data_IF_211462216266
#
_entry.id   IF_211462216266
#
_cell.length_a   1.000
_cell.length_b   1.000
_cell.length_c   1.000
_cell.angle_alpha   90.00
_cell.angle_beta   90.00
_cell.angle_gamma   90.00
#
_symmetry.space_group_name_H-M   'P 1'
#
loop_
_entity.id
_entity.type
_entity.pdbx_description
1 polymer ?
#
# COMPACT_ATOMS: atom_id res chain seq x y z
N UNK A 1 0.40 -17.98 27.75
CA UNK A 1 1.66 -17.20 26.68
C UNK A 1 0.85 -15.92 26.46
N UNK A 2 1.57 -14.95 26.04
CA UNK A 2 0.53 -13.72 25.35
C UNK A 2 1.00 -13.80 23.70
N UNK A 3 -0.51 -14.17 23.15
CA UNK A 3 -0.71 -14.18 21.67
C UNK A 3 -1.19 -12.78 21.11
N UNK A 4 0.10 -12.11 20.37
CA UNK A 4 0.53 -11.02 19.84
C UNK A 4 0.50 -10.97 17.89
N UNK A 5 -0.34 -10.10 17.28
CA UNK A 5 -0.53 -9.85 15.89
C UNK A 5 0.16 -8.66 15.35
N UNK A 6 0.75 -8.78 14.88
CA UNK A 6 1.86 -7.92 14.13
C UNK A 6 0.65 -7.87 12.97
N UNK A 7 0.75 -6.51 11.91
CA UNK A 7 -0.11 -6.23 11.06
C UNK A 7 0.49 -5.45 9.96
N UNK A 8 1.34 -5.30 9.25
CA UNK A 8 2.52 -4.31 8.78
C UNK A 8 3.01 -4.32 7.47
N UNK A 9 3.14 -3.60 6.34
CA UNK A 9 3.82 -3.89 5.19
C UNK A 9 5.25 -3.79 5.33
N UNK A 10 6.00 -2.81 6.15
CA UNK A 10 6.65 -2.07 6.53
C UNK A 10 8.08 -3.58 6.83
N UNK A 11 9.18 -3.07 6.26
CA UNK A 11 10.17 -4.79 6.74
C UNK A 11 11.06 -4.81 7.89
N UNK A 12 11.05 -2.75 7.89
CA UNK A 12 11.75 -2.91 9.11
C UNK A 12 11.17 -3.32 10.63
N UNK A 13 9.74 -3.29 10.71
CA UNK A 13 8.99 -3.64 11.76
C UNK A 13 8.88 -4.90 11.79
N UNK A 14 8.76 -5.77 10.58
CA UNK A 14 9.00 -7.47 10.75
C UNK A 14 10.19 -7.36 11.21
N UNK A 15 11.19 -7.23 11.15
CA UNK A 15 12.30 -7.69 11.37
C UNK A 15 12.73 -7.83 12.99
N UNK A 16 12.06 -6.58 13.58
CA UNK A 16 12.33 -6.21 14.84
C UNK A 16 11.56 -6.96 16.22
N UNK A 17 9.89 -6.68 15.33
CA UNK A 17 9.21 -8.09 15.96
C UNK A 17 9.70 -9.61 15.91
N UNK A 18 10.29 -10.11 15.13
CA UNK A 18 10.95 -11.44 14.79
C UNK A 18 11.94 -10.93 15.24
N UNK A 19 12.86 -10.70 15.95
CA UNK A 19 13.40 -10.55 16.99
C UNK A 19 13.37 -10.81 18.23
N UNK A 20 12.12 -9.86 18.42
CA UNK A 20 11.42 -10.25 19.75
C UNK A 20 11.17 -11.40 20.43
N UNK A 21 10.36 -12.21 19.24
CA UNK A 21 9.41 -13.44 19.52
C UNK A 21 10.55 -14.60 19.14
N UNK A 22 12.13 -14.28 18.82
CA UNK A 22 13.04 -14.65 19.33
C UNK A 22 13.50 -15.32 20.83
N UNK A 23 13.82 -13.94 21.36
CA UNK A 23 14.09 -13.59 22.78
C UNK A 23 13.29 -13.99 24.21
N UNK A 24 11.66 -14.18 23.58
CA UNK A 24 10.99 -14.55 24.63
C UNK A 24 9.90 -15.71 24.17
N UNK A 25 9.43 -16.51 24.58
CA UNK A 25 8.39 -17.26 25.13
C UNK A 25 6.59 -16.26 24.77
N UNK A 26 6.48 -15.70 23.92
CA UNK A 26 5.68 -14.79 23.11
C UNK A 26 5.38 -15.32 21.72
N UNK A 27 3.70 -15.73 21.70
CA UNK A 27 3.56 -16.42 20.41
C UNK A 27 3.37 -14.77 19.68
N UNK A 28 4.05 -14.81 18.58
CA UNK A 28 4.10 -13.70 17.59
C UNK A 28 3.26 -14.45 16.25
N UNK A 29 2.59 -13.65 15.51
CA UNK A 29 1.68 -13.55 14.49
C UNK A 29 1.99 -12.63 13.39
N UNK A 30 2.58 -12.46 12.36
CA UNK A 30 2.81 -12.18 11.21
C UNK A 30 1.75 -11.71 9.94
N UNK A 31 1.06 -10.63 10.02
CA UNK A 31 0.61 -10.52 8.84
C UNK A 31 0.91 -9.23 8.24
N UNK A 32 0.87 -9.62 6.45
CA UNK A 32 1.81 -9.03 5.69
C UNK A 32 0.72 -8.11 4.36
N UNK A 33 -0.52 -7.84 4.79
CA UNK A 33 -1.69 -7.61 4.58
C UNK A 33 -3.02 -7.53 5.19
N UNK A 34 -3.64 -7.02 4.80
CA UNK A 34 -5.07 -6.84 5.16
C UNK A 34 -5.81 -8.01 5.66
N UNK A 35 -5.59 -8.70 4.44
CA UNK A 35 -6.26 -10.02 4.12
C UNK A 35 -6.17 -11.23 4.90
N UNK A 36 -4.39 -11.58 5.25
CA UNK A 36 -4.17 -12.25 5.77
C UNK A 36 -4.06 -11.85 7.37
N UNK A 37 -4.26 -10.43 7.77
CA UNK A 37 -4.41 -10.01 8.75
C UNK A 37 -6.52 -10.41 9.61
N UNK A 38 -6.98 -10.59 8.91
CA UNK A 38 -8.42 -11.15 9.05
C UNK A 38 -8.38 -12.15 8.99
N UNK A 39 -7.48 -13.46 8.28
CA UNK A 39 -7.21 -14.62 8.41
C UNK A 39 -6.83 -15.51 9.90
N UNK A 40 -5.73 -14.20 10.36
CA UNK A 40 -5.63 -14.63 11.92
C UNK A 40 -5.84 -14.24 12.69
N UNK A 41 -7.09 -13.49 12.75
CA UNK A 41 -7.74 -13.10 13.91
C UNK A 41 -8.99 -13.87 13.82
N UNK A 42 -9.34 -14.53 12.39
CA UNK A 42 -10.74 -15.42 12.63
C UNK A 42 -10.01 -16.50 13.26
N UNK A 43 -8.75 -17.21 13.18
CA UNK A 43 -8.07 -18.41 13.00
C UNK A 43 -7.61 -18.66 14.72
N UNK A 44 -7.31 -17.44 15.24
CA UNK A 44 -7.44 -17.13 16.61
C UNK A 44 -7.42 -15.56 17.13
N UNK A 45 -7.91 -15.44 17.82
CA UNK A 45 -8.09 -14.00 18.29
C UNK A 45 -7.08 -13.72 19.28
N UNK A 46 -6.09 -12.69 19.07
CA UNK A 46 -5.13 -12.07 19.87
C UNK A 46 -5.27 -10.92 20.80
N UNK A 47 -4.81 -11.63 22.14
CA UNK A 47 -4.54 -10.71 23.06
C UNK A 47 -4.31 -9.18 22.57
N UNK A 48 -3.43 -8.82 21.97
CA UNK A 48 -3.32 -7.22 21.62
C UNK A 48 -2.85 -7.69 20.21
N UNK A 49 -3.12 -6.77 19.21
CA UNK A 49 -2.55 -5.96 17.96
C UNK A 49 -1.67 -5.13 17.60
N UNK A 50 -0.75 -5.12 17.09
CA UNK A 50 -0.14 -4.40 16.49
C UNK A 50 -0.69 -3.27 14.95
N UNK A 51 -0.89 -2.42 14.97
CA UNK A 51 -1.58 -2.30 13.50
C UNK A 51 -0.62 -0.75 12.98
N UNK A 52 -0.76 -0.84 11.85
CA UNK A 52 0.47 0.57 11.03
C UNK A 52 -0.89 1.29 10.44
N UNK A 53 -0.61 2.51 10.51
CA UNK A 53 -1.76 3.86 9.99
C UNK A 53 -2.09 3.27 8.54
N UNK A 54 -1.46 3.01 8.00
CA UNK A 54 -2.24 2.99 6.41
C UNK A 54 -1.35 1.66 6.30
N UNK A 55 -2.71 1.03 5.53
CA UNK A 55 -2.45 -0.93 4.96
C UNK A 55 -3.69 -1.00 4.11
N UNK A 56 -3.39 -1.11 2.71
CA UNK A 56 -3.78 -1.22 2.01
C UNK A 56 -4.55 -0.35 1.28
N UNK A 57 -4.35 1.16 1.64
CA UNK A 57 -4.86 2.30 1.42
C UNK A 57 -5.77 2.73 2.74
N UNK A 58 -6.39 2.03 3.29
CA UNK A 58 -7.15 2.47 4.31
C UNK A 58 -6.36 3.18 5.75
N UNK A 59 -7.12 3.77 6.30
CA UNK A 59 -6.16 4.68 7.44
C UNK A 59 -6.68 3.70 8.79
N UNK A 60 -6.19 4.31 9.68
CA UNK A 60 -6.09 3.68 11.30
C UNK A 60 -7.18 3.23 11.57
N UNK A 61 -8.30 4.29 11.57
CA UNK A 61 -9.74 4.63 12.40
C UNK A 61 -10.67 3.55 11.23
N UNK A 62 -10.31 3.36 10.33
CA UNK A 62 -11.39 2.04 9.67
C UNK A 62 -10.87 0.92 9.73
N UNK A 63 -9.37 0.77 9.46
CA UNK A 63 -8.55 -0.52 10.09
C UNK A 63 -9.36 -1.13 11.54
N UNK A 64 -8.86 -0.35 12.81
CA UNK A 64 -9.38 0.03 14.05
C UNK A 64 -11.30 -1.26 13.84
N UNK A 65 -11.94 -0.33 13.62
CA UNK A 65 -13.68 -0.27 13.16
C UNK A 65 -13.63 -1.88 12.55
N UNK A 66 -13.08 -2.22 11.52
CA UNK A 66 -12.92 -3.86 10.88
C UNK A 66 -12.34 -4.28 11.82
N UNK A 67 -10.99 -4.67 12.50
CA UNK A 67 -10.56 -5.46 13.18
C UNK A 67 -11.27 -5.62 14.61
N UNK A 68 -12.60 -4.80 14.87
CA UNK A 68 -13.28 -4.67 16.27
C UNK A 68 -14.90 -5.19 15.76
N UNK A 69 -14.52 -5.25 14.49
CA UNK A 69 -16.04 -6.12 13.73
C UNK A 69 -16.08 -7.64 13.57
N UNK A 70 -14.32 -8.23 13.25
CA UNK A 70 -13.88 -9.51 13.36
C UNK A 70 -13.64 -10.26 14.74
N UNK A 71 -13.63 -9.28 15.87
CA UNK A 71 -13.16 -9.91 17.09
C UNK A 71 -14.61 -10.00 18.12
N UNK A 72 -15.47 -9.34 17.56
CA UNK A 72 -16.58 -9.01 18.37
C UNK A 72 -16.59 -8.93 19.67
N UNK A 73 -16.99 -9.77 20.53
CA UNK A 73 -17.41 -8.89 21.76
C UNK A 73 -15.91 -9.96 22.71
N UNK A 74 -14.74 -10.05 22.22
CA UNK A 74 -13.40 -9.91 22.74
C UNK A 74 -13.06 -9.06 23.19
N UNK A 75 -12.22 -9.11 24.45
CA UNK A 75 -11.27 -7.59 25.09
C UNK A 75 -9.47 -7.60 24.30
N UNK A 76 -9.65 -7.55 23.03
CA UNK A 76 -8.16 -7.24 22.97
C UNK A 76 -7.84 -5.90 22.46
N UNK A 77 -6.85 -5.75 23.24
CA UNK A 77 -6.13 -4.37 23.12
C UNK A 77 -5.15 -3.91 21.52
N UNK A 78 -5.46 -3.05 20.92
CA UNK A 78 -5.01 -2.42 19.95
C UNK A 78 -3.63 -0.77 20.41
N UNK A 79 -2.66 -1.40 19.77
CA UNK A 79 -1.29 -0.39 19.64
C UNK A 79 -1.46 0.18 18.20
N UNK A 80 -1.41 1.33 17.77
CA UNK A 80 -0.80 2.33 16.62
C UNK A 80 0.66 2.31 16.32
N UNK A 81 0.82 2.03 15.70
CA UNK A 81 2.68 2.00 15.07
C UNK A 81 2.13 2.78 13.74
N UNK A 82 2.98 4.17 14.26
CA UNK A 82 3.26 5.37 13.13
C UNK A 82 4.75 6.33 13.81
N UNK A 83 5.00 6.99 12.70
CA UNK A 83 5.56 8.15 12.46
C UNK A 83 4.53 9.21 13.33
N UNK A 84 5.18 10.32 14.70
CA UNK A 84 4.23 10.71 15.27
C UNK A 84 3.50 11.94 14.08
N UNK A 85 4.34 12.56 13.40
CA UNK A 85 3.64 13.55 12.47
C UNK A 85 2.54 13.32 11.43
N UNK A 86 2.14 11.77 11.51
CA UNK A 86 1.56 11.15 10.66
C UNK A 86 0.07 10.76 10.98
N UNK A 87 -0.40 11.03 12.63
CA UNK A 87 -1.05 10.71 13.01
C UNK A 87 -2.04 12.17 14.26
N UNK A 88 -3.47 12.42 13.57
CA UNK A 88 -4.07 13.48 14.51
C UNK A 88 -4.37 12.61 16.01
N UNK A 89 -4.48 13.31 17.08
CA UNK A 89 -4.24 12.84 18.18
C UNK A 89 -6.15 12.64 18.91
N UNK A 90 -6.89 12.84 17.85
CA UNK A 90 -8.37 12.16 17.82
C UNK A 90 -8.46 10.42 17.51
N UNK A 91 -7.34 10.36 16.36
CA UNK A 91 -7.13 8.81 16.06
C UNK A 91 -6.41 8.16 17.33
N UNK A 92 -5.65 8.87 17.79
CA UNK A 92 -4.82 8.22 19.16
C UNK A 92 -5.03 7.79 19.76
N UNK A 93 -6.54 8.63 20.50
CA UNK A 93 -7.59 8.19 21.65
C UNK A 93 -8.28 7.17 21.39
N UNK A 94 -8.44 6.25 19.93
CA UNK A 94 -9.13 5.73 19.70
C UNK A 94 -8.50 4.14 19.81
N UNK A 95 -7.03 4.07 19.79
CA UNK A 95 -6.12 2.80 20.12
C UNK A 95 -5.85 2.66 21.78
N UNK A 96 -5.32 1.54 22.19
CA UNK A 96 -4.86 1.41 23.92
C UNK A 96 -3.83 2.27 24.13
N UNK A 97 -2.89 1.93 23.26
CA UNK A 97 -1.15 2.59 23.02
C UNK A 97 -0.92 3.13 21.71
N UNK A 98 -0.21 4.04 21.98
CA UNK A 98 0.44 4.83 20.69
C UNK A 98 2.30 4.01 20.63
N UNK A 99 2.93 4.12 19.29
CA UNK A 99 4.52 3.56 19.59
C UNK A 99 5.15 4.22 18.32
N UNK A 100 5.84 5.19 18.40
CA UNK A 100 6.56 6.02 17.36
C UNK A 100 7.50 5.25 16.38
N UNK A 101 7.55 5.04 15.74
CA UNK A 101 8.17 4.06 14.58
C UNK A 101 9.27 5.14 14.06
N UNK A 102 9.01 6.18 14.17
CA UNK A 102 10.14 7.19 13.86
C UNK A 102 11.72 6.79 14.68
N UNK A 103 11.44 6.32 15.61
CA UNK A 103 12.42 6.27 16.82
C UNK A 103 13.54 5.21 15.95
N UNK A 104 14.78 5.52 16.75
CA UNK A 104 15.65 4.36 16.51
C UNK A 104 15.28 3.14 16.53
N UNK A 105 15.98 1.58 16.16
CA UNK A 105 15.78 0.14 16.62
C UNK A 105 15.64 -0.08 17.69
N UNK A 106 16.51 0.38 18.86
CA UNK A 106 16.60 0.08 20.24
C UNK A 106 15.55 0.80 21.02
N UNK A 107 15.21 1.92 21.24
CA UNK A 107 13.89 2.72 21.70
C UNK A 107 12.95 2.39 21.49
N UNK A 108 12.48 1.67 20.01
CA UNK A 108 11.27 1.42 19.01
C UNK A 108 11.22 -0.04 20.06
N UNK A 109 12.36 -1.24 20.14
CA UNK A 109 11.78 -2.57 20.45
C UNK A 109 11.67 -2.28 22.42
N UNK A 110 12.20 -1.54 23.27
CA UNK A 110 12.06 -1.22 24.64
C UNK A 110 10.87 -0.73 24.32
N UNK A 111 10.21 0.52 23.72
CA UNK A 111 8.65 1.47 23.53
C UNK A 111 7.74 -0.08 23.41
N UNK A 112 8.08 -0.82 22.68
CA UNK A 112 7.11 -2.36 22.15
C UNK A 112 7.35 -3.22 23.59
N UNK A 113 8.42 -3.41 24.21
CA UNK A 113 8.42 -4.24 25.50
C UNK A 113 7.91 -3.60 26.90
N UNK A 114 7.62 -2.81 27.00
CA UNK A 114 6.64 -1.72 28.17
C UNK A 114 5.08 -1.82 26.97
N UNK A 115 5.23 -1.78 26.66
CA UNK A 115 3.64 -2.14 25.86
C UNK A 115 3.20 -3.63 25.93
N UNK A 116 3.97 -4.44 26.02
CA UNK A 116 3.74 -5.85 26.02
C UNK A 116 3.70 -6.03 27.79
N UNK A 117 4.50 -5.68 28.20
CA UNK A 117 4.64 -5.70 29.92
C UNK A 117 3.66 -5.55 30.33
N UNK A 118 2.52 -4.39 29.79
CA UNK A 118 0.84 -3.96 30.08
C UNK A 118 -0.12 -5.26 30.05
N UNK A 119 0.64 -6.36 29.45
CA UNK A 119 -0.64 -7.35 29.01
C UNK A 119 -0.20 -8.33 30.38
N UNK A 120 1.03 -7.86 30.61
CA UNK A 120 1.02 -9.35 32.10
C UNK A 120 -0.35 -9.16 33.43
N UNK A 121 -0.51 -10.46 33.52
CA UNK A 121 -1.75 -10.26 34.75
C UNK A 121 -1.41 -9.68 35.92
N UNK A 122 -1.76 -8.14 35.94
CA UNK A 122 -0.76 -7.39 37.48
C UNK A 122 -1.98 -8.07 38.48
N UNK A 123 -0.12 -9.29 38.71
CA UNK A 123 -1.22 -10.46 39.59
C UNK A 123 -1.85 -10.13 40.63
N UNK A 124 -2.95 -10.86 40.99
CA UNK A 124 -3.93 -10.43 41.96
C UNK A 124 -3.51 -10.55 43.07
N UNK A 125 -3.40 -8.71 43.86
CA UNK A 125 -2.44 -8.64 44.92
C UNK A 125 -3.26 -9.68 46.03
N UNK A 126 -2.35 -10.92 46.35
CA UNK A 126 -3.79 -11.57 47.39
C UNK A 126 -3.64 -10.72 48.97
N UNK A 127 -4.89 -10.12 49.15
CA UNK A 127 -5.20 -9.40 50.08
C UNK A 127 -4.89 -10.18 51.69
N UNK A 128 -3.38 -9.94 52.08
CA UNK A 128 -2.81 -10.28 53.45
C UNK A 128 -3.78 -8.80 54.18
N UNK A 129 -3.98 -9.72 55.02
CA UNK A 129 -4.88 -8.57 55.89
C UNK A 129 -4.35 -7.85 56.73
N UNK A 130 -4.64 -6.53 57.15
CA UNK A 130 -5.36 -6.31 58.37
C UNK A 130 -4.49 -6.94 59.36
N UNK A 131 -3.01 -6.18 59.46
CA UNK A 131 -2.63 -6.73 60.64
C UNK A 131 -2.43 -5.38 61.38
N UNK A 132 -3.82 -4.96 62.49
CA UNK A 132 -3.33 -3.87 63.45
C UNK A 132 -2.50 -4.03 64.17
N UNK A 133 -1.41 -3.25 64.64
CA UNK A 133 -0.74 -2.88 65.60
C UNK A 133 -0.90 -0.79 65.48
N UNK A 134 -0.57 -0.62 66.92
CA UNK A 134 -0.92 1.15 67.24
C UNK A 134 0.93 1.48 67.43
N UNK A 135 0.87 2.49 67.87
CA UNK A 135 2.23 3.51 68.19
C UNK A 135 3.20 4.26 66.94
N UNK A 136 3.30 5.33 67.01
CA UNK A 136 3.63 6.00 67.56
C UNK A 136 4.14 7.28 67.35
N UNK A 137 4.47 8.76 67.00
CA UNK A 137 5.18 9.88 66.56
C UNK A 137 5.01 10.80 66.02
N UNK A 138 4.26 11.62 67.20
CA UNK A 138 4.07 13.08 66.26
C UNK A 138 4.73 13.69 65.42
N UNK A 139 4.47 14.80 64.48
CA UNK A 139 5.70 15.97 64.17
C UNK A 139 4.16 17.39 63.87
N UNK A 140 3.73 18.08 64.20
CA UNK A 140 2.94 18.32 63.54
C UNK A 140 3.59 20.32 63.53
N UNK A 141 3.59 20.94 62.31
CA UNK A 141 3.24 22.25 61.93
C UNK A 141 2.34 22.39 60.29
N UNK A 142 1.40 23.05 60.24
CA UNK A 142 0.70 24.79 60.22
C UNK A 142 1.50 25.37 59.69
N UNK A 143 1.31 26.55 59.13
CA UNK A 143 0.08 26.52 58.28
C UNK A 143 0.40 27.55 56.70
N UNK A 144 -0.18 28.10 56.14
CA UNK A 144 -1.57 28.65 56.16
C UNK A 144 -1.76 28.80 54.37
N UNK A 145 -2.93 28.87 53.53
CA UNK A 145 -4.29 29.95 54.28
C UNK A 145 -4.15 31.54 54.18
N UNK A 146 -4.34 32.27 52.62
CA UNK A 146 -4.90 33.12 52.33
C UNK A 146 -5.53 33.26 50.88
N UNK A 147 -5.99 33.62 50.11
CA UNK A 147 -7.47 34.73 50.57
C UNK A 147 -7.10 35.50 49.95
N UNK A 148 -7.39 36.54 48.59
CA UNK A 148 -7.62 37.92 48.11
C UNK A 148 -8.49 37.43 46.90
N UNK A 149 -9.34 38.15 46.76
CA UNK A 149 -10.36 38.82 45.98
C UNK A 149 -10.22 40.48 45.32
N UNK A 150 -9.76 40.45 44.03
CA UNK A 150 -9.68 41.61 43.96
C UNK A 150 -10.17 41.97 41.94
N UNK A 151 -11.19 42.76 41.73
CA UNK A 151 -11.08 43.38 40.51
C UNK A 151 -10.69 44.72 40.03
N UNK A 152 -11.45 45.01 38.79
CA UNK A 152 -10.55 46.46 37.43
C UNK A 152 -9.59 45.66 36.82
N UNK A 153 -10.00 46.38 35.50
CA UNK A 153 -10.85 47.36 34.81
C UNK A 153 -9.77 48.31 34.19
N UNK A 154 -10.61 48.79 32.60
CA UNK A 154 -9.55 49.27 31.99
C UNK A 154 -10.00 48.19 30.65
N UNK A 155 -10.75 48.75 29.62
CA UNK A 155 -11.63 50.40 29.40
C UNK A 155 -10.19 51.33 28.77
N UNK A 156 -10.07 50.85 26.62
CA UNK A 156 -9.76 51.88 26.55
C UNK A 156 -10.36 51.72 25.17
N UNK A 157 -11.41 52.64 24.74
CA UNK A 157 -11.60 53.22 23.28
C UNK A 157 -10.78 53.69 23.12
N UNK A 158 -10.16 53.42 22.16
CA UNK A 158 -10.66 54.90 20.90
C UNK A 158 -9.75 54.76 19.75
N UNK A 159 -10.96 55.28 18.33
CA UNK A 159 -11.08 55.99 17.22
C UNK A 159 -9.42 55.16 16.26
N UNK A 160 -10.74 54.62 15.06
CA UNK A 160 -10.25 55.04 13.81
C UNK A 160 -11.05 54.85 12.61
N UNK A 161 -11.04 55.34 11.67
CA UNK A 161 -12.02 56.18 11.24
C UNK A 161 -14.01 55.42 9.80
N UNK A 162 -14.75 56.42 10.11
CA UNK A 162 -15.65 56.02 9.25
C UNK A 162 -15.20 56.22 7.46
N UNK A 163 -14.85 55.81 6.74
CA UNK A 163 -14.81 55.49 5.19
C UNK A 163 -16.47 55.96 4.68
N UNK A 164 -16.78 56.86 3.56
CA UNK A 164 -17.98 56.97 3.33
C UNK A 164 -18.55 56.22 1.91
N UNK A 165 -19.84 55.71 1.63
CA UNK A 165 -20.24 55.40 -0.01
C UNK A 165 -20.23 56.35 -1.04
N UNK A 166 -19.44 55.61 -1.69
CA UNK A 166 -19.08 56.58 -2.94
C UNK A 166 -20.29 56.04 -3.96
N UNK A 167 -20.71 56.99 -4.83
CA UNK A 167 -22.35 56.55 -5.50
C UNK A 167 -21.59 55.79 -7.39
N UNK A 168 -22.67 55.16 -7.63
CA UNK A 168 -23.12 55.02 -8.59
C UNK A 168 -22.64 55.55 -10.07
N UNK A 169 -22.26 54.67 -10.82
CA UNK A 169 -21.62 55.16 -12.31
C UNK A 169 -22.02 53.71 -13.37
N UNK A 170 -23.15 53.88 -14.19
CA UNK A 170 -23.49 53.00 -15.46
C UNK A 170 -22.64 53.54 -16.77
N UNK A 171 -22.27 52.65 -17.52
CA UNK A 171 -22.45 52.63 -18.94
C UNK A 171 -23.35 51.65 -19.24
N UNK A 172 -24.65 52.16 -20.45
CA UNK A 172 -25.23 51.88 -20.71
C UNK A 172 -24.62 51.05 -22.11
N UNK A 173 -24.84 49.55 -22.09
CA UNK A 173 -24.23 49.08 -23.55
C UNK A 173 -26.11 48.63 -24.34
N UNK A 174 -26.23 49.54 -25.00
CA UNK A 174 -27.51 48.80 -25.98
C UNK A 174 -27.03 47.54 -26.76
N UNK A 175 -27.98 46.12 -26.43
CA UNK A 175 -27.65 44.78 -27.11
C UNK A 175 -28.92 44.69 -27.45
N UNK A 176 -29.10 44.23 -28.40
CA UNK A 176 -30.84 43.97 -28.99
C UNK A 176 -31.19 43.01 -28.42
N UNK A 177 -32.83 42.90 -28.08
CA UNK A 177 -33.75 41.41 -27.63
C UNK A 177 -33.49 40.50 -28.39
N UNK A 178 -32.91 39.42 -27.36
CA UNK A 178 -33.66 38.02 -28.40
C UNK A 178 -34.72 37.98 -27.62
N UNK A 179 -35.71 36.54 -28.25
CA UNK A 179 -36.80 36.60 -28.02
C UNK A 179 -36.76 34.98 -26.48
N UNK A 180 -36.74 35.61 -25.81
CA UNK A 180 -36.87 34.55 -24.52
C UNK A 180 -37.96 33.37 -24.72
N UNK A 181 -36.76 32.17 -24.52
CA UNK A 181 -37.51 30.86 -24.51
C UNK A 181 -38.28 30.56 -23.01
N UNK A 182 -40.01 29.82 -22.95
CA UNK A 182 -40.70 30.14 -22.13
C UNK A 182 -40.44 29.08 -20.99
N UNK A 183 -39.76 30.19 -19.93
CA UNK A 183 -39.36 28.90 -18.77
C UNK A 183 -40.45 27.28 -17.96
N UNK A 184 -40.18 26.64 -17.73
CA UNK A 184 -40.33 25.53 -17.47
C UNK A 184 -41.38 25.47 -16.49
N UNK A 185 -41.59 26.44 -15.25
CA UNK A 185 -42.69 27.04 -14.18
C UNK A 185 -44.03 27.26 -15.17
N UNK A 186 -44.24 27.35 -16.21
CA UNK A 186 -45.89 27.94 -17.14
C UNK A 186 -46.44 26.50 -17.15
N UNK A 187 -45.33 25.35 -17.15
CA UNK A 187 -46.01 24.05 -17.64
C UNK A 187 -46.78 23.01 -16.47
N UNK A 188 -46.95 23.89 -15.57
CA UNK A 188 -47.87 23.27 -13.83
C UNK A 188 -47.40 22.43 -13.27
N UNK A 189 -46.03 22.27 -13.17
CA UNK A 189 -45.39 20.82 -12.89
C UNK A 189 -44.99 20.95 -11.61
N UNK A 190 -46.05 21.06 -10.33
CA UNK A 190 -46.04 21.61 -9.15
C UNK A 190 -45.49 20.21 -8.87
N UNK A 191 -43.93 20.33 -8.22
CA UNK A 191 -43.14 19.70 -7.43
C UNK A 191 -43.37 19.36 -6.32
N UNK A 192 -44.05 18.38 -5.35
CA UNK A 192 -44.17 17.80 -3.84
C UNK A 192 -42.85 18.08 -3.15
N UNK A 193 -43.13 20.03 -1.99
CA UNK A 193 -41.87 19.50 -1.45
C UNK A 193 -41.08 18.72 -0.12
N UNK A 194 -39.95 17.77 -1.56
CA UNK A 194 -39.71 16.80 -0.46
C UNK A 194 -38.88 17.45 1.32
N UNK A 195 -39.39 16.91 2.15
CA UNK A 195 -38.68 17.37 3.48
C UNK A 195 -36.92 17.16 3.41
N UNK A 196 -36.75 18.75 3.54
CA UNK A 196 -35.02 18.82 3.52
C UNK A 196 -34.57 18.08 4.50
N UNK A 197 -34.12 16.75 4.50
CA UNK A 197 -32.79 16.05 5.33
C UNK A 197 -31.76 17.03 5.54
N UNK A 198 -31.78 17.46 6.48
CA UNK A 198 -30.45 18.28 7.02
C UNK A 198 -29.67 17.05 7.39
N UNK A 199 -28.69 16.64 6.23
CA UNK A 199 -27.99 15.74 6.46
C UNK A 199 -26.25 16.79 6.82
N UNK A 200 -26.57 16.75 7.73
CA UNK A 200 -25.02 17.08 8.59
C UNK A 200 -23.97 16.59 8.52
N UNK A 201 -23.32 16.41 7.73
CA UNK A 201 -22.17 15.31 7.55
C UNK A 201 -20.80 15.85 8.08
N UNK A 202 -20.83 15.30 9.51
CA UNK A 202 -19.93 15.87 10.23
C UNK A 202 -18.47 15.59 9.31
N UNK A 203 -18.48 15.36 8.28
CA UNK A 203 -17.00 15.51 7.67
C UNK A 203 -16.69 16.38 7.06
N UNK A 204 -16.76 17.74 7.17
CA UNK A 204 -16.07 19.20 6.74
C UNK A 204 -15.41 19.97 8.45
N UNK A 205 -15.92 19.54 9.38
CA UNK A 205 -15.32 20.19 10.35
C UNK A 205 -13.92 20.25 11.03
N UNK A 206 -13.17 19.07 10.47
CA UNK A 206 -11.62 18.85 10.48
C UNK A 206 -10.69 19.03 9.48
N UNK A 207 -11.10 19.82 8.96
CA UNK A 207 -10.20 20.31 7.65
C UNK A 207 -9.57 21.98 8.26
N UNK A 208 -10.60 22.40 8.98
CA UNK A 208 -9.92 23.99 9.05
C UNK A 208 -8.64 23.82 10.41
N UNK A 209 -9.03 23.29 11.31
CA UNK A 209 -8.05 23.00 12.39
C UNK A 209 -6.67 22.72 11.63
N UNK A 210 -6.42 22.31 10.49
CA UNK A 210 -4.78 21.65 10.48
C UNK A 210 -4.32 22.51 9.93
N UNK A 211 -4.62 23.90 9.54
CA UNK A 211 -3.71 24.64 8.46
C UNK A 211 -3.26 25.60 9.49
N UNK A 212 -3.65 26.20 11.04
CA UNK A 212 -3.33 26.86 12.01
C UNK A 212 -1.89 26.70 12.51
N UNK A 213 -1.35 25.76 12.45
CA UNK A 213 -0.35 25.03 13.25
C UNK A 213 0.95 25.15 12.19
N UNK A 214 2.06 25.62 11.41
CA UNK A 214 3.42 25.38 11.39
C UNK A 214 3.83 26.72 11.95
N UNK A 215 5.51 26.05 12.51
CA UNK A 215 5.84 26.96 13.37
C UNK A 215 6.71 27.93 12.56
N UNK A 216 7.67 29.07 13.43
CA UNK A 216 8.53 30.00 12.73
C UNK A 216 9.96 29.25 12.56
N UNK A 217 10.50 28.64 11.75
CA UNK A 217 12.08 28.39 11.87
C UNK A 217 13.00 29.66 12.47
N UNK A 218 13.56 29.08 13.33
CA UNK A 218 14.86 29.63 13.90
C UNK A 218 15.93 30.11 13.07
N UNK A 219 16.92 31.17 13.28
CA UNK A 219 17.86 31.07 11.68
C UNK A 219 19.08 30.55 12.21
N UNK A 220 19.43 29.55 11.32
CA UNK A 220 20.76 29.04 11.42
C UNK A 220 22.02 29.76 10.93
N UNK A 221 22.93 30.25 11.69
CA UNK A 221 23.62 31.09 11.85
C UNK A 221 24.83 30.86 12.43
N UNK A 222 25.41 29.09 12.57
CA UNK A 222 26.22 29.00 13.32
C UNK A 222 27.11 27.35 12.44
N UNK A 223 28.20 27.20 11.71
CA UNK A 223 28.92 25.85 12.00
C UNK A 223 29.38 25.67 10.30
N UNK A 224 30.22 26.35 10.06
CA UNK A 224 31.07 26.10 9.36
C UNK A 224 32.39 25.25 8.94
N UNK A 225 33.16 24.82 8.68
CA UNK A 225 34.37 23.74 8.65
C UNK A 225 34.33 22.08 9.53
N UNK A 226 34.54 21.43 8.98
CA UNK A 226 35.89 20.74 9.15
C UNK A 226 36.13 19.62 8.35
N UNK A 227 36.91 18.93 8.01
CA UNK A 227 37.36 18.75 6.22
C UNK A 227 37.49 17.16 5.77
N UNK A 228 37.08 17.14 4.74
CA UNK A 228 36.66 15.56 3.86
C UNK A 228 38.09 14.98 4.00
N UNK A 229 38.19 14.02 4.52
CA UNK A 229 39.22 13.23 4.41
C UNK A 229 38.78 11.25 4.91
N UNK A 230 39.09 10.63 4.74
CA UNK A 230 38.71 8.86 5.49
C UNK A 230 37.35 8.40 4.82
N UNK A 231 37.16 8.14 3.91
CA UNK A 231 36.69 7.01 2.82
C UNK A 231 37.48 6.20 1.87
N UNK A 232 38.18 5.62 2.10
CA UNK A 232 39.41 4.44 1.68
C UNK A 232 39.27 2.94 2.66
N UNK A 233 39.16 2.03 2.04
CA UNK A 233 39.47 0.71 2.76
C UNK A 233 38.22 0.42 3.40
N UNK A 234 37.27 -0.70 3.10
CA UNK A 234 36.05 -1.49 3.52
C UNK A 234 36.03 -2.82 3.11
N UNK A 235 36.54 -3.57 2.76
CA UNK A 235 36.72 -5.47 2.73
C UNK A 235 35.61 -5.28 1.95
N UNK A 236 35.40 -6.38 0.71
CA UNK A 236 34.47 -7.59 0.28
C UNK A 236 34.44 -8.51 1.37
N UNK A 237 33.98 -9.02 2.35
CA UNK A 237 33.72 -9.71 3.08
C UNK A 237 32.58 -10.75 2.44
N UNK A 238 33.19 -11.50 1.44
CA UNK A 238 32.15 -12.79 1.02
C UNK A 238 31.74 -13.63 1.58
N UNK A 239 30.72 -13.76 2.61
CA UNK A 239 30.17 -14.76 3.45
C UNK A 239 29.84 -15.93 2.82
N UNK A 240 30.93 -17.09 2.44
CA UNK A 240 30.90 -18.44 2.72
C UNK A 240 29.52 -18.74 3.08
N UNK A 241 28.71 -19.94 2.61
CA UNK A 241 27.53 -20.19 2.95
C UNK A 241 28.01 -21.33 3.77
N UNK A 242 28.01 -21.15 5.23
CA UNK A 242 27.21 -22.16 6.41
C UNK A 242 26.38 -22.63 6.36
N UNK A 243 25.65 -23.58 6.08
CA UNK A 243 24.59 -24.42 6.04
C UNK A 243 24.04 -24.84 7.49
N UNK A 244 23.54 -23.75 8.17
CA UNK A 244 23.17 -24.37 9.91
C UNK A 244 21.95 -24.84 9.24
N UNK A 245 21.96 -26.35 9.14
CA UNK A 245 20.17 -27.01 9.14
C UNK A 245 19.84 -26.94 10.30
N UNK A 246 18.53 -25.50 10.38
CA UNK A 246 17.75 -25.48 11.43
C UNK A 246 17.24 -27.25 11.49
N UNK A 247 16.93 -27.84 12.78
CA UNK A 247 16.16 -29.07 12.75
C UNK A 247 14.53 -28.47 12.92
N UNK A 248 13.93 -28.28 11.96
CA UNK A 248 12.55 -27.64 11.45
C UNK A 248 10.93 -28.83 12.23
N UNK A 249 10.68 -27.77 12.71
CA UNK A 249 9.59 -28.56 14.00
C UNK A 249 8.56 -29.40 13.27
N UNK A 250 9.13 -29.17 11.62
CA UNK A 250 7.86 -30.07 10.75
C UNK A 250 8.06 -31.60 11.10
N UNK A 251 9.60 -31.86 11.23
CA UNK A 251 9.88 -33.44 11.69
C UNK A 251 8.63 -34.02 12.99
N UNK A 252 8.42 -33.37 13.77
CA UNK A 252 7.66 -33.68 14.98
C UNK A 252 6.06 -33.87 14.09
N UNK A 253 5.82 -32.96 12.99
CA UNK A 253 4.17 -33.51 12.37
C UNK A 253 4.07 -34.46 11.71
N UNK A 254 5.49 -34.92 10.82
CA UNK A 254 5.41 -35.99 10.20
C UNK A 254 5.68 -36.94 10.72
N UNK A 255 6.30 -37.41 12.00
CA UNK A 255 6.14 -38.81 12.84
C UNK A 255 4.47 -38.78 13.15
N UNK A 256 4.01 -37.63 13.48
CA UNK A 256 2.54 -37.66 13.86
C UNK A 256 1.85 -38.19 12.56
N UNK A 257 1.61 -38.09 11.61
CA UNK A 257 1.57 -38.37 10.39
C UNK A 257 2.11 -40.02 9.76
N UNK A 258 2.56 -40.48 9.95
CA UNK A 258 3.46 -41.87 9.91
C UNK A 258 2.50 -42.31 10.95
N UNK A 259 2.20 -42.29 12.21
CA UNK A 259 1.45 -43.02 13.15
C UNK A 259 -0.54 -42.93 12.64
N UNK A 260 -0.71 -41.91 12.24
CA UNK A 260 -1.85 -41.73 11.74
C UNK A 260 -2.03 -42.69 10.14
N UNK A 261 -1.30 -42.65 9.15
CA UNK A 261 -1.08 -43.34 8.40
C UNK A 261 -1.25 -45.28 8.72
N UNK A 262 -0.29 -45.46 9.62
CA UNK A 262 -0.20 -46.75 10.53
C UNK A 262 -1.71 -46.90 10.36
N UNK A 263 -2.10 -46.47 11.69
CA UNK A 263 -3.43 -46.58 12.33
C UNK A 263 -4.51 -46.64 11.19
N UNK A 264 -4.66 -45.96 9.91
CA UNK A 264 -5.43 -46.30 9.36
C UNK A 264 -5.66 -47.14 8.28
N UNK A 265 -4.20 -47.88 7.93
CA UNK A 265 -3.88 -49.05 7.66
C UNK A 265 -4.39 -50.41 8.41
N UNK A 266 -3.95 -50.42 9.49
CA UNK A 266 -4.12 -51.67 10.31
C UNK A 266 -6.25 -51.31 10.60
N UNK A 267 -6.85 -50.03 10.44
CA UNK A 267 -8.17 -50.37 10.87
C UNK A 267 -8.73 -51.21 9.20
N UNK A 268 -8.57 -50.81 8.13
CA UNK A 268 -8.78 -51.01 7.35
C UNK A 268 -8.49 -52.75 7.00
N UNK A 269 -7.53 -53.02 7.42
CA UNK A 269 -6.93 -54.73 7.48
C UNK A 269 -7.83 -55.01 7.79
N UNK A 270 -8.12 -54.41 9.32
CA UNK A 270 -9.22 -55.22 10.31
C UNK A 270 -10.86 -55.53 9.91
N UNK A 271 -10.98 -54.56 9.11
CA UNK A 271 -12.38 -54.23 8.84
C UNK A 271 -12.36 -55.38 7.53
N UNK A 272 -11.01 -55.82 6.78
CA UNK A 272 -11.42 -56.59 5.43
C UNK A 272 -10.87 -57.90 5.85
N UNK A 273 -10.46 -57.98 7.22
CA UNK A 273 -10.27 -59.56 7.58
C UNK A 273 -11.60 -59.91 8.59
N UNK A 274 -12.63 -59.15 8.80
CA UNK A 274 -13.94 -59.17 9.59
C UNK A 274 -14.77 -60.21 8.44
N UNK A 275 -14.99 -59.75 7.30
CA UNK A 275 -15.57 -60.07 6.26
C UNK A 275 -15.74 -61.36 5.42
N UNK A 276 -14.72 -62.29 6.03
CA UNK A 276 -14.52 -63.39 5.03
C UNK A 276 -14.96 -64.67 6.04
N UNK A 277 -16.17 -64.42 7.18
CA UNK A 277 -16.68 -65.87 7.38
C UNK A 277 -17.66 -65.44 7.66
N UNK A 278 -17.97 -66.42 6.31
CA UNK A 278 -19.68 -66.81 6.42
C UNK A 278 -20.20 -67.08 4.59
N UNK A 279 -20.15 -67.96 4.20
CA UNK A 279 -21.17 -68.64 3.08
C UNK A 279 -20.76 -70.27 3.26
N UNK A 280 -21.99 -71.01 4.04
CA UNK A 280 -21.96 -72.30 3.41
C UNK A 280 -23.35 -72.61 2.77
N UNK A 281 -23.45 -73.61 1.94
CA UNK A 281 -24.48 -74.31 1.08
C UNK A 281 -26.06 -73.57 1.29
N UNK A 282 -26.50 -73.40 -0.07
CA UNK A 282 -27.30 -73.76 -0.72
C UNK A 282 -27.81 -73.29 -2.48
N UNK A 283 -28.04 -74.62 -3.19
CA UNK A 283 -28.26 -74.12 -4.08
C UNK A 283 -29.13 -75.31 -4.78
N UNK A 284 -30.37 -74.85 -5.98
CA UNK A 284 -31.03 -74.06 -6.43
C UNK A 284 -32.62 -74.17 -6.07
N UNK A 285 -33.83 -73.35 -6.94
CA UNK A 285 -34.81 -73.77 -8.11
C UNK A 285 -34.41 -72.57 -8.74
N UNK A 286 -35.92 -72.51 -9.53
CA UNK A 286 -36.04 -72.19 -11.00
C UNK A 286 -37.60 -71.07 -11.15
N UNK A 287 -36.91 -70.44 -12.30
CA UNK A 287 -38.27 -69.75 -13.24
C UNK A 287 -39.03 -68.35 -12.69
N UNK A 288 -39.81 -67.51 -13.51
CA UNK A 288 -39.78 -67.05 -15.10
C UNK A 288 -40.78 -65.59 -15.56
N UNK A 289 -39.93 -65.10 -16.11
CA UNK A 289 -41.03 -64.69 -17.32
C UNK A 289 -39.82 -62.64 -16.73
N UNK A 290 -39.91 -61.89 -18.34
CA UNK A 290 -40.49 -62.36 -19.94
C UNK A 290 -41.39 -61.27 -19.71
N UNK A 291 -41.06 -60.08 -20.46
CA UNK A 291 -41.53 -58.88 -21.36
C UNK A 291 -40.59 -57.88 -20.95
N UNK A 292 -40.35 -56.88 -22.47
CA UNK A 292 -40.28 -57.30 -23.85
C UNK A 292 -39.36 -56.17 -24.21
N UNK A 293 -39.22 -56.73 -25.77
CA UNK A 293 -38.44 -56.03 -27.08
C UNK A 293 -39.43 -54.85 -27.28
N UNK A 294 -39.23 -54.25 -28.44
CA UNK A 294 -37.76 -54.04 -29.55
C UNK A 294 -37.17 -52.43 -29.87
N UNK A 295 -35.94 -52.17 -30.27
CA UNK A 295 -35.35 -52.68 -31.25
C UNK A 295 -34.59 -52.14 -32.46
N UNK A 296 -33.39 -51.44 -32.34
CA UNK A 296 -32.86 -50.85 -33.73
C UNK A 296 -31.22 -50.99 -33.00
N UNK A 297 -30.19 -51.55 -33.54
CA UNK A 297 -29.51 -52.37 -34.93
C UNK A 297 -29.42 -50.92 -35.95
N UNK A 298 -28.42 -51.24 -36.30
CA UNK A 298 -27.55 -51.45 -37.27
C UNK A 298 -26.27 -50.73 -36.99
N UNK A 299 -25.10 -51.29 -36.27
CA UNK A 299 -23.92 -52.47 -37.08
C UNK A 299 -22.84 -52.00 -37.39
N UNK A 300 -21.47 -52.34 -36.94
CA UNK A 300 -20.25 -52.68 -37.77
C UNK A 300 -20.47 -52.91 -39.03
N UNK A 301 -18.50 -53.15 -39.38
CA UNK A 301 -17.50 -53.63 -39.02
C UNK A 301 -16.25 -52.82 -39.82
N UNK A 302 -14.90 -52.68 -39.21
CA UNK A 302 -13.67 -52.31 -40.30
C UNK A 302 -12.23 -52.37 -39.56
N UNK A 303 -11.92 -53.31 -39.26
CA UNK A 303 -10.12 -53.18 -39.14
C UNK A 303 -9.31 -53.20 -40.61
N UNK A 304 -7.70 -53.00 -40.63
CA UNK A 304 -7.10 -52.92 -39.42
C UNK A 304 -5.62 -52.01 -39.76
N UNK A 305 -4.93 -51.72 -38.99
CA UNK A 305 -3.34 -51.46 -39.17
C UNK A 305 -3.26 -50.17 -40.46
N UNK A 306 -2.11 -49.52 -39.35
CA UNK A 306 -0.84 -48.95 -40.11
C UNK A 306 -0.49 -48.09 -39.01
N UNK A 307 1.10 -48.42 -38.73
CA UNK A 307 2.33 -47.37 -38.19
C UNK A 307 2.84 -46.58 -39.13
N UNK A 308 3.36 -45.88 -38.79
CA UNK A 308 4.73 -45.73 -38.45
C UNK A 308 5.57 -44.85 -37.83
N UNK A 309 7.25 -44.52 -37.50
CA UNK A 309 7.76 -45.44 -36.92
C UNK A 309 8.74 -43.89 -35.32
N UNK A 310 9.28 -44.55 -34.35
CA UNK A 310 9.95 -43.92 -33.34
C UNK A 310 11.55 -43.24 -34.63
N UNK A 311 11.26 -41.87 -33.58
CA UNK A 311 12.50 -41.17 -34.15
C UNK A 311 13.71 -41.26 -32.61
N UNK A 312 14.90 -42.16 -32.92
CA UNK A 312 16.18 -42.40 -31.86
C UNK A 312 16.69 -41.58 -31.39
N UNK A 313 17.08 -41.11 -30.49
CA UNK A 313 17.80 -40.18 -29.35
C UNK A 313 19.81 -39.78 -30.02
N UNK A 314 19.90 -39.31 -30.63
CA UNK A 314 21.28 -38.81 -30.71
C UNK A 314 22.19 -39.17 -29.48
N UNK A 315 23.45 -40.09 -29.55
CA UNK A 315 24.56 -39.80 -28.49
C UNK A 315 25.47 -38.65 -28.88
N UNK A 316 25.84 -38.71 -27.62
CA UNK A 316 26.90 -37.74 -27.74
C UNK A 316 28.63 -38.20 -28.33
N UNK A 317 29.07 -37.33 -29.17
CA UNK A 317 30.64 -37.52 -29.80
C UNK A 317 31.31 -36.50 -29.08
N UNK A 318 32.34 -36.80 -28.54
CA UNK A 318 33.80 -35.79 -27.82
C UNK A 318 34.98 -35.78 -28.74
N UNK A 319 35.54 -34.60 -28.44
CA UNK A 319 36.88 -34.28 -28.95
C UNK A 319 36.95 -33.85 -30.94
N UNK A 320 37.25 -32.54 -30.76
CA UNK A 320 37.41 -32.27 -32.01
C UNK A 320 38.28 -30.94 -31.91
N UNK A 321 39.49 -31.23 -31.38
CA UNK A 321 41.36 -30.10 -31.45
C UNK A 321 41.18 -28.89 -32.05
N UNK A 322 41.27 -28.06 -31.12
CA UNK A 322 41.53 -26.13 -31.77
C UNK A 322 42.57 -26.35 -32.87
N UNK A 323 42.07 -25.14 -33.76
CA UNK A 323 43.06 -25.20 -34.46
C UNK A 323 42.81 -23.60 -34.94
N UNK A 324 43.30 -22.33 -34.17
CA UNK A 324 43.82 -20.56 -33.92
C UNK A 324 44.05 -20.60 -35.38
N UNK A 325 43.38 -19.96 -36.26
CA UNK A 325 43.97 -18.70 -36.87
C UNK A 325 42.84 -19.40 -38.40
N UNK A 326 42.03 -18.61 -38.92
CA UNK A 326 41.01 -17.72 -39.96
C UNK A 326 39.78 -17.53 -40.06
N UNK A 327 39.01 -16.21 -38.81
CA UNK A 327 37.90 -15.84 -38.51
C UNK A 327 38.13 -14.26 -38.72
N UNK A 328 38.87 -13.73 -39.03
CA UNK A 328 39.04 -12.07 -38.60
C UNK A 328 38.93 -11.31 -40.01
N UNK A 329 37.76 -11.74 -40.70
CA UNK A 329 38.03 -10.97 -42.44
C UNK A 329 36.85 -10.77 -43.00
N UNK A 330 35.83 -11.62 -42.17
CA UNK A 330 33.97 -11.32 -42.43
C UNK A 330 32.94 -10.40 -42.22
N UNK A 331 33.40 -9.97 -41.02
CA UNK A 331 32.98 -8.96 -39.98
C UNK A 331 32.86 -7.24 -39.94
N UNK A 332 33.85 -6.78 -40.93
CA UNK A 332 34.43 -5.61 -41.32
C UNK A 332 33.72 -4.66 -41.93
N UNK A 333 32.69 -5.20 -42.82
CA UNK A 333 32.01 -4.67 -43.70
C UNK A 333 30.28 -4.24 -43.90
N UNK A 334 30.22 -4.05 -42.66
CA UNK A 334 28.48 -4.42 -42.70
C UNK A 334 28.42 -2.87 -42.18
N UNK A 335 29.48 -1.86 -41.93
CA UNK A 335 29.11 -0.46 -41.41
C UNK A 335 28.98 0.56 -42.24
N UNK A 336 28.74 0.46 -43.78
CA UNK A 336 28.50 1.16 -44.83
C UNK A 336 27.09 1.81 -44.25
N UNK A 337 26.63 3.14 -44.41
CA UNK A 337 26.19 4.15 -44.61
C UNK A 337 24.62 3.89 -43.34
N UNK A 338 24.82 4.71 -42.33
CA UNK A 338 24.12 5.60 -41.34
C UNK A 338 23.19 5.63 -42.25
N UNK A 339 21.94 5.19 -42.87
CA UNK A 339 20.70 5.65 -43.15
C UNK A 339 20.03 6.63 -42.24
N UNK A 340 20.37 7.77 -42.51
CA UNK A 340 19.67 9.24 -41.66
C UNK A 340 18.39 9.35 -41.08
N UNK A 341 17.80 8.35 -40.76
CA UNK A 341 16.07 7.94 -40.24
C UNK A 341 15.77 9.63 -40.28
N UNK A 342 14.86 10.06 -41.09
CA UNK A 342 14.20 10.74 -41.43
C UNK A 342 13.87 11.52 -39.94
N UNK A 343 15.02 12.88 -39.64
CA UNK A 343 14.37 13.72 -38.25
C UNK A 343 12.58 13.61 -37.69
N UNK A 344 12.42 13.12 -37.16
CA UNK A 344 11.04 13.41 -36.52
C UNK A 344 10.53 14.73 -36.05
N UNK A 345 9.20 15.17 -37.13
CA UNK A 345 9.15 16.64 -36.31
C UNK A 345 9.38 17.08 -35.41
N UNK A 346 10.03 18.63 -34.72
CA UNK A 346 10.20 19.21 -33.54
C UNK A 346 8.94 19.64 -32.82
N UNK A 347 7.77 18.94 -31.56
CA UNK A 347 7.32 19.72 -31.06
C UNK A 347 7.24 20.86 -30.14
N UNK A 348 6.50 21.78 -30.60
CA UNK A 348 6.66 22.54 -29.44
C UNK A 348 6.50 23.12 -28.58
N UNK A 349 7.58 23.94 -27.43
CA UNK A 349 7.46 23.76 -25.86
C UNK A 349 6.26 24.56 -25.88
N UNK A 350 5.01 24.05 -25.14
CA UNK A 350 4.00 24.38 -24.78
C UNK A 350 4.32 25.61 -23.48
N UNK A 351 3.72 26.94 -23.67
CA UNK A 351 3.85 27.94 -22.53
C UNK A 351 2.38 27.86 -21.70
N UNK A 352 1.28 27.47 -22.61
CA UNK A 352 -0.01 27.88 -21.96
C UNK A 352 0.01 25.98 -21.02
N UNK A 353 -0.64 26.26 -19.46
CA UNK A 353 -0.81 25.05 -18.97
C UNK A 353 -1.81 24.12 -19.66
N UNK A 354 -1.35 22.81 -20.23
CA UNK A 354 -2.66 21.96 -20.72
C UNK A 354 -3.77 21.58 -19.75
N UNK A 355 -5.01 21.67 -20.54
CA UNK A 355 -5.84 21.71 -20.17
C UNK A 355 -6.47 20.14 -19.57
N UNK A 356 -5.79 18.93 -19.41
CA UNK A 356 -5.99 18.21 -18.41
C UNK A 356 -5.23 18.06 -17.46
N UNK A 357 -4.70 19.19 -16.87
CA UNK A 357 -4.44 19.95 -15.83
C UNK A 357 -5.07 20.47 -15.08
N UNK A 358 -6.01 19.99 -13.78
CA UNK A 358 -7.04 20.92 -13.27
C UNK A 358 -6.12 22.05 -12.41
N UNK A 359 -6.46 23.13 -12.80
CA UNK A 359 -6.23 24.48 -12.82
C UNK A 359 -6.75 25.52 -11.55
N UNK A 360 -7.49 24.72 -10.96
CA UNK A 360 -8.07 24.66 -9.54
C UNK A 360 -7.49 24.15 -8.41
N UNK A 361 -6.23 23.04 -8.68
CA UNK A 361 -5.34 22.03 -7.98
C UNK A 361 -4.75 23.13 -7.20
N UNK A 362 -3.98 24.24 -7.74
CA UNK A 362 -2.53 24.81 -8.00
C UNK A 362 -1.97 24.72 -5.59
N UNK A 363 -0.91 24.39 -5.51
CA UNK A 363 -0.17 24.43 -4.16
C UNK A 363 0.48 25.20 -4.35
N UNK A 364 0.18 26.80 -4.59
CA UNK A 364 1.23 27.86 -4.02
C UNK A 364 2.56 27.39 -2.94
N UNK A 365 2.17 27.14 -1.97
CA UNK A 365 3.44 26.69 -1.46
C UNK A 365 4.62 25.94 -1.79
N UNK A 366 4.16 24.90 -2.15
CA UNK A 366 5.26 23.81 -2.97
C UNK A 366 5.60 24.57 -4.02
N UNK A 367 5.54 25.22 -4.92
CA UNK A 367 6.08 26.09 -5.77
C UNK A 367 7.39 27.26 -5.10
N UNK A 368 6.60 27.95 -4.03
CA UNK A 368 7.55 28.62 -3.26
C UNK A 368 9.05 27.88 -2.81
N UNK A 369 8.55 26.73 -2.19
CA UNK A 369 9.57 25.94 -1.83
C UNK A 369 10.52 25.04 -3.02
N UNK A 370 9.71 25.06 -4.45
CA UNK A 370 10.72 24.25 -5.30
C UNK A 370 10.62 25.33 -6.42
N UNK A 371 11.68 26.49 -6.58
CA UNK A 371 11.70 27.26 -7.92
C UNK A 371 11.95 26.82 -9.01
N UNK A 372 10.67 27.37 -9.91
CA UNK A 372 10.24 26.70 -11.23
C UNK A 372 9.58 25.77 -11.43
N UNK A 373 9.42 25.26 -10.14
CA UNK A 373 8.29 23.79 -9.77
C UNK A 373 6.56 24.19 -9.98
N UNK A 374 5.69 24.05 -10.33
CA UNK A 374 4.33 24.10 -10.19
C UNK A 374 3.62 22.66 -9.54
N UNK A 375 2.62 22.71 -8.54
CA UNK A 375 2.08 21.48 -8.01
C UNK A 375 0.44 21.77 -8.25
N UNK A 376 -0.01 20.86 -9.16
CA UNK A 376 -1.67 21.08 -8.90
C UNK A 376 -1.72 19.37 -8.81
N UNK A 377 -3.12 19.41 -7.83
CA UNK A 377 -3.21 18.38 -7.31
C UNK A 377 -4.72 18.13 -7.69
N UNK A 378 -4.78 16.50 -8.22
CA UNK A 378 -6.32 16.00 -9.00
C UNK A 378 -6.69 15.39 -7.63
N UNK A 379 -7.84 14.77 -8.15
CA UNK A 379 -8.73 13.75 -6.81
C UNK A 379 -7.76 12.53 -7.05
N UNK A 380 -7.35 12.05 -7.79
CA UNK A 380 -6.42 11.14 -7.87
C UNK A 380 -5.14 10.84 -8.36
N UNK A 381 -4.61 12.03 -8.82
CA UNK A 381 -3.35 12.35 -9.58
C UNK A 381 -2.96 13.52 -9.00
N UNK A 382 -1.53 13.60 -9.39
CA UNK A 382 -1.15 14.87 -8.89
C UNK A 382 0.07 14.74 -10.21
N UNK A 383 0.02 16.44 -10.32
CA UNK A 383 0.44 16.84 -11.64
C UNK A 383 1.87 18.32 -11.21
N UNK A 384 3.15 17.24 -11.69
CA UNK A 384 4.02 18.63 -11.56
C UNK A 384 4.66 19.29 -12.64
N UNK A 385 4.35 20.80 -13.03
CA UNK A 385 5.00 21.29 -13.97
C UNK A 385 5.88 22.09 -13.79
N UNK A 386 7.50 21.75 -14.22
CA UNK A 386 8.51 22.37 -14.16
C UNK A 386 8.19 23.66 -15.68
N UNK A 387 8.57 24.88 -15.44
CA UNK A 387 8.68 26.27 -16.16
C UNK A 387 10.31 26.72 -16.33
N UNK A 388 10.41 27.05 -17.31
CA UNK A 388 12.04 27.67 -17.38
C UNK A 388 11.20 28.84 -17.94
N UNK A 389 11.15 29.63 -17.41
CA UNK A 389 10.69 31.23 -17.80
C UNK A 389 9.28 31.27 -17.88
N UNK A 390 8.43 31.11 -18.87
CA UNK A 390 6.93 31.08 -19.89
C UNK A 390 7.07 29.59 -20.18
N UNK A 391 8.10 28.56 -20.35
CA UNK A 391 7.89 27.58 -21.26
C UNK A 391 7.37 26.27 -20.27
N UNK A 392 6.97 25.42 -20.68
CA UNK A 392 6.85 24.40 -20.10
C UNK A 392 8.37 22.90 -20.62
N UNK A 393 9.22 22.68 -19.60
CA UNK A 393 9.99 21.99 -20.07
C UNK A 393 9.78 20.64 -19.51
N UNK A 394 9.23 20.36 -18.30
CA UNK A 394 9.00 19.22 -17.90
C UNK A 394 7.48 19.14 -17.37
N UNK A 395 6.70 17.92 -17.46
CA UNK A 395 5.08 17.48 -16.67
C UNK A 395 5.57 16.28 -16.19
N UNK A 396 5.53 16.10 -15.15
CA UNK A 396 5.50 14.59 -14.46
C UNK A 396 4.14 14.34 -13.78
N UNK A 397 3.18 12.84 -14.07
CA UNK A 397 2.20 12.65 -13.96
C UNK A 397 2.31 11.60 -12.03
N UNK A 398 1.60 11.54 -11.32
CA UNK A 398 1.73 10.30 -10.24
C UNK A 398 0.77 10.17 -10.14
N UNK A 399 -0.26 8.48 -9.61
CA UNK A 399 -0.94 7.78 -9.02
C UNK A 399 -1.05 8.25 -7.84
N UNK A 400 -1.99 8.91 -7.14
CA UNK A 400 -1.65 9.21 -5.67
C UNK A 400 -3.12 8.36 -5.16
N UNK A 401 -4.22 7.71 -5.73
CA UNK A 401 -4.93 7.01 -5.70
C UNK A 401 -4.70 5.55 -5.37
N UNK A 402 -3.35 5.34 -5.92
CA UNK A 402 -3.44 3.62 -5.77
C UNK A 402 -3.46 2.62 -6.53
N UNK A 403 -4.34 2.85 -8.06
CA UNK A 403 -5.18 2.02 -8.98
C UNK A 403 -4.16 2.11 -10.31
N UNK A 404 -3.43 3.15 -10.92
CA UNK A 404 -2.85 3.41 -11.42
C UNK A 404 -3.04 4.31 -12.59
N UNK A 405 -3.04 4.99 -12.81
CA UNK A 405 -3.01 5.53 -14.01
C UNK A 405 -3.16 4.99 -15.13
N UNK A 406 -4.35 5.12 -16.00
CA UNK A 406 -5.16 4.47 -16.80
C UNK A 406 -4.45 4.53 -18.49
N UNK A 407 -3.91 3.79 -19.32
CA UNK A 407 -3.21 3.88 -20.45
C UNK A 407 -4.09 4.88 -21.21
N UNK A 408 -5.44 4.65 -21.20
CA UNK A 408 -5.85 6.12 -22.00
C UNK A 408 -5.75 6.84 -22.03
N UNK A 409 -5.57 7.71 -20.20
CA UNK A 409 -5.37 8.84 -20.27
C UNK A 409 -3.68 9.24 -20.18
N UNK A 410 -2.95 8.24 -20.62
CA UNK A 410 -1.57 8.54 -20.65
C UNK A 410 -1.67 8.99 -22.21
N UNK A 411 -2.49 8.09 -23.33
CA UNK A 411 -2.24 7.79 -24.79
C UNK A 411 -2.83 9.78 -24.93
N UNK A 412 -3.81 10.04 -23.76
CA UNK A 412 -4.60 11.15 -24.42
C UNK A 412 -3.64 12.45 -23.80
N UNK A 413 -3.13 11.84 -22.90
CA UNK A 413 -2.32 13.04 -22.43
C UNK A 413 -0.94 13.22 -23.63
N UNK A 414 -0.56 12.26 -24.08
CA UNK A 414 0.84 12.65 -25.07
C UNK A 414 -0.08 12.77 -26.54
N UNK A 415 -1.13 12.11 -26.85
CA UNK A 415 -1.90 13.13 -27.97
C UNK A 415 -1.84 14.80 -28.00
N UNK A 416 -2.22 14.66 -26.85
CA UNK A 416 -2.65 16.46 -26.42
C UNK A 416 -1.22 17.33 -26.50
N UNK A 417 0.14 16.76 -25.88
CA UNK A 417 1.22 17.43 -26.35
C UNK A 417 1.79 16.91 -27.54
N UNK A 418 1.51 16.00 -28.67
CA UNK A 418 1.99 15.56 -29.60
C UNK A 418 1.24 14.83 -30.47
N UNK A 419 0.32 15.83 -31.48
CA UNK A 419 -0.98 15.51 -32.17
C UNK A 419 -0.43 14.32 -32.93
N UNK A 420 0.85 13.47 -32.95
CA UNK A 420 0.35 12.18 -33.03
C UNK A 420 1.62 11.24 -32.43
N UNK A 421 1.55 11.31 -31.38
CA UNK A 421 2.30 10.60 -30.30
C UNK A 421 2.94 9.47 -30.36
N UNK A 422 3.40 8.57 -30.64
CA UNK A 422 3.97 7.50 -31.15
C UNK A 422 5.10 6.69 -30.32
N UNK A 423 5.30 6.03 -29.20
CA UNK A 423 6.28 6.19 -28.07
C UNK A 423 7.30 4.98 -28.69
N UNK A 424 8.43 5.44 -28.91
CA UNK A 424 9.06 4.83 -29.40
C UNK A 424 10.15 3.91 -28.00
N UNK A 425 9.92 2.94 -27.00
CA UNK A 425 11.17 2.57 -26.11
C UNK A 425 12.46 2.31 -26.47
N UNK A 426 13.16 3.10 -25.85
CA UNK A 426 14.91 2.91 -25.78
C UNK A 426 15.22 2.21 -25.09
N UNK A 427 15.22 2.03 -24.05
CA UNK A 427 15.66 1.56 -22.33
C UNK A 427 14.24 0.96 -21.71
N UNK A 428 14.75 -0.33 -20.63
CA UNK A 428 13.69 -0.30 -20.09
C UNK A 428 14.93 -1.22 -18.83
N UNK A 429 14.44 -0.44 -17.30
CA UNK A 429 15.22 -0.72 -16.27
C UNK A 429 14.51 -1.01 -15.46
N UNK A 430 15.26 -1.75 -14.24
CA UNK A 430 13.98 -2.58 -13.47
C UNK A 430 14.88 -1.92 -11.87
N UNK A 431 14.29 -0.95 -11.03
CA UNK A 431 14.63 -0.30 -9.98
C UNK A 431 13.86 -0.16 -8.94
N UNK A 432 14.13 -0.65 -7.67
CA UNK A 432 13.15 -0.31 -6.65
C UNK A 432 12.28 -0.47 -6.48
N UNK A 433 11.77 -1.57 -7.29
CA UNK A 433 10.31 -2.52 -7.29
C UNK A 433 9.57 -1.92 -8.82
N UNK A 434 10.22 -0.90 -9.47
CA UNK A 434 9.34 -0.42 -10.29
C UNK A 434 10.03 -1.44 -12.40
N UNK A 435 9.52 -1.32 -13.22
CA UNK A 435 9.68 -1.59 -14.66
C UNK A 435 9.75 0.31 -14.85
N UNK A 436 10.91 0.84 -15.39
CA UNK A 436 11.28 2.36 -15.54
C UNK A 436 11.56 2.36 -17.34
N UNK A 437 10.67 2.56 -18.03
CA UNK A 437 10.49 2.20 -19.33
C UNK A 437 10.70 3.74 -19.97
N UNK A 438 11.92 3.92 -20.35
CA UNK A 438 12.69 5.35 -21.01
C UNK A 438 12.55 5.13 -22.71
N UNK A 439 11.95 6.25 -23.86
CA UNK A 439 11.83 6.21 -24.58
C UNK A 439 11.02 7.40 -25.37
N UNK A 440 11.24 7.55 -26.56
CA UNK A 440 11.16 8.90 -27.11
C UNK A 440 9.84 9.13 -27.99
N UNK A 441 8.89 10.20 -27.61
CA UNK A 441 7.60 10.36 -28.66
C UNK A 441 7.37 11.31 -29.74
N UNK A 442 8.47 11.95 -29.48
CA UNK A 442 8.34 12.70 -30.92
C UNK A 442 9.93 13.49 -31.22
N UNK A 443 10.50 14.43 -31.95
CA UNK A 443 11.85 14.66 -32.17
C UNK A 443 12.62 15.16 -31.06
N UNK A 444 12.11 15.83 -30.31
CA UNK A 444 12.57 16.36 -29.18
C UNK A 444 11.75 16.57 -28.00
N UNK A 445 10.77 15.38 -27.84
CA UNK A 445 9.91 14.55 -26.94
C UNK A 445 10.16 13.81 -26.24
N UNK A 446 10.79 13.61 -25.09
CA UNK A 446 11.05 12.12 -24.32
C UNK A 446 10.36 11.69 -23.02
N UNK A 447 9.98 10.30 -22.94
CA UNK A 447 9.01 10.17 -21.92
C UNK A 447 9.65 8.84 -21.10
N UNK A 448 9.43 9.10 -19.97
CA UNK A 448 9.99 8.13 -18.79
C UNK A 448 8.29 7.75 -18.23
N UNK A 449 7.99 6.48 -18.44
CA UNK A 449 7.02 5.67 -17.59
C UNK A 449 7.96 4.68 -16.51
N UNK A 450 6.73 4.92 -15.34
CA UNK A 450 7.62 4.31 -14.05
C UNK A 450 6.10 2.82 -13.69
N UNK A 451 6.33 1.84 -14.00
CA UNK A 451 4.95 0.75 -14.08
C UNK A 451 5.45 -0.18 -12.86
N UNK A 452 4.84 -0.78 -12.05
CA UNK A 452 5.02 -1.51 -10.79
C UNK A 452 6.18 -2.84 -11.55
N UNK A 453 6.91 -3.53 -10.67
CA UNK A 453 7.82 -4.62 -11.00
C UNK A 453 7.55 -5.77 -12.13
N UNK A 454 5.95 -5.70 -11.83
CA UNK A 454 5.11 -6.81 -12.77
C UNK A 454 4.99 -6.36 -14.38
N UNK A 455 5.48 -5.06 -14.24
CA UNK A 455 4.75 -4.08 -15.74
C UNK A 455 3.64 -3.76 -15.78
N UNK A 456 2.42 -3.81 -14.63
CA UNK A 456 1.70 -3.93 -14.42
C UNK A 456 0.79 -2.35 -14.73
N UNK A 457 0.32 -1.92 -13.33
CA UNK A 457 -0.24 -0.30 -13.49
C UNK A 457 1.13 0.81 -13.41
N UNK A 458 0.26 1.91 -14.13
CA UNK A 458 1.31 2.91 -14.87
C UNK A 458 1.67 3.55 -13.30
N UNK A 459 2.79 3.66 -12.54
CA UNK A 459 2.43 4.78 -11.14
C UNK A 459 2.89 5.95 -11.25
N UNK A 460 3.53 6.11 -12.23
CA UNK A 460 4.00 7.78 -12.70
C UNK A 460 4.53 7.97 -14.24
N UNK A 461 4.24 8.97 -14.93
CA UNK A 461 5.17 9.26 -16.10
C UNK A 461 5.48 10.57 -16.00
N UNK A 462 6.90 10.78 -16.82
CA UNK A 462 7.76 12.36 -16.64
C UNK A 462 7.65 12.81 -18.34
N UNK A 463 7.32 13.55 -18.84
CA UNK A 463 7.49 13.82 -20.35
C UNK A 463 8.42 15.27 -20.15
N UNK A 464 9.57 15.27 -20.90
CA UNK A 464 10.34 16.23 -21.37
C UNK A 464 10.84 16.50 -22.42
N UNK A 465 10.59 17.84 -22.68
CA UNK A 465 11.33 18.83 -24.11
C UNK A 465 12.92 18.93 -23.69
N UNK A 466 13.58 18.18 -24.79
CA UNK A 466 14.73 18.70 -25.11
C UNK A 466 15.43 19.67 -25.87
#
# INVERSE_FOLDING_TARGET
MSDLLLITDIPRLRKLFLRLAEDRSLSLRVAGSLEKGDEEIVVDKPAMVFVQTHLSGLSADILLMHFKKLLGRRRTRFVLLSPVDQVNDGVIKLYHNFIDTSLDDHALVDAIMATVATLAPKGKKTGASSGDMAAGGESSVASSTMDETGPSGGETDEDSPVEPPVPVSEPGVDAPLEPGEPSLEEQGVVYALRPQLSVYSEFTGTYDSAVSQVSVPEPAAALLEEPMEKWRHGEEKTFRAEASRSRSKSFRYMLWLVALVVASVAVTLYQYHGSQTNTLESVPESSSKSAGRPRAVVSQPGEPAKAPPATTPPKPVADGRLDDKAVISTIAESQGSKQQKPSAPAVARPTVLPDFIPRGGLDKGFGAANPGWELYRGVVTEFKVFREGTAIKAIQIIDRGGQGIPETFMKGVLGHLAKQASFSPTSSEKKEGYDIQRGQVAGNLSAVFYRDAQGGKLRAFVVTWQ
#
